data_IF_994713876830
#
_entry.id   IF_994713876830
#
_cell.length_a   1.000
_cell.length_b   1.000
_cell.length_c   1.000
_cell.angle_alpha   90.00
_cell.angle_beta   90.00
_cell.angle_gamma   90.00
#
_symmetry.space_group_name_H-M   'P 1'
#
loop_
_entity.id
_entity.type
_entity.pdbx_description
1 polymer ?
#
# COMPACT_ATOMS: atom_id res chain seq x y z
N UNK A 1 -12.61 -5.27 26.81
CA UNK A 1 -13.15 -3.71 26.19
C UNK A 1 -13.04 -3.55 24.72
N UNK A 2 -13.99 -3.42 24.23
CA UNK A 2 -14.58 -3.24 22.92
C UNK A 2 -13.82 -1.21 22.84
N UNK A 3 -12.77 -1.15 22.04
CA UNK A 3 -12.58 0.36 21.55
C UNK A 3 -13.59 1.04 20.48
N UNK A 4 -13.98 2.24 20.88
CA UNK A 4 -14.74 2.58 19.55
C UNK A 4 -13.90 3.48 18.68
N UNK A 5 -13.30 2.99 17.79
CA UNK A 5 -12.49 3.57 16.97
C UNK A 5 -12.98 4.87 16.12
N UNK A 6 -14.51 5.34 16.53
CA UNK A 6 -14.75 6.77 15.75
C UNK A 6 -14.67 7.98 16.95
N UNK A 7 -13.80 7.64 18.23
CA UNK A 7 -13.45 8.08 18.99
C UNK A 7 -12.10 8.64 18.72
N UNK A 8 -11.63 9.71 18.92
CA UNK A 8 -10.15 10.11 18.54
C UNK A 8 -9.30 9.64 19.83
N UNK A 9 -9.27 9.95 20.82
CA UNK A 9 -8.75 9.08 22.17
C UNK A 9 -8.08 7.84 21.72
N UNK A 10 -9.73 7.12 22.15
CA UNK A 10 -9.63 5.53 21.83
C UNK A 10 -8.76 4.51 20.40
N UNK A 11 -9.09 5.58 19.54
CA UNK A 11 -8.42 5.02 18.16
C UNK A 11 -6.89 5.67 18.34
N UNK A 12 -6.25 6.87 18.89
CA UNK A 12 -5.08 7.03 19.37
C UNK A 12 -4.39 6.35 20.07
N UNK A 13 -4.75 5.02 21.32
CA UNK A 13 -4.93 4.55 22.04
C UNK A 13 -4.79 3.06 21.35
N UNK A 14 -5.44 2.61 20.54
CA UNK A 14 -5.63 1.64 19.89
C UNK A 14 -4.25 1.49 18.90
N UNK A 15 -3.96 2.57 17.97
CA UNK A 15 -2.63 2.47 17.18
C UNK A 15 -1.53 2.33 18.04
N UNK A 16 -1.40 3.64 19.90
CA UNK A 16 -0.28 3.28 20.25
C UNK A 16 -0.11 1.95 20.69
N UNK A 17 -0.64 0.98 21.02
CA UNK A 17 -0.81 -0.14 21.15
C UNK A 17 -0.38 -1.12 20.32
N UNK A 18 -1.14 -1.10 19.42
CA UNK A 18 -0.72 -2.11 18.06
C UNK A 18 0.61 -1.81 17.35
N UNK A 19 0.86 -0.17 18.20
CA UNK A 19 2.44 0.30 17.51
C UNK A 19 3.83 -0.71 18.58
N UNK A 20 3.37 -0.38 19.94
CA UNK A 20 4.37 -0.79 21.01
C UNK A 20 4.22 -2.87 20.86
N UNK A 21 2.58 -3.44 20.51
CA UNK A 21 3.05 -5.08 19.78
C UNK A 21 3.83 -5.05 18.25
N UNK A 22 4.05 -4.06 18.02
CA UNK A 22 4.79 -4.26 16.37
C UNK A 22 6.07 -4.34 16.95
N UNK A 23 6.68 -3.08 17.63
CA UNK A 23 8.13 -3.03 18.02
C UNK A 23 8.80 -4.09 19.08
N UNK A 24 7.55 -4.44 19.95
CA UNK A 24 7.94 -5.69 20.58
C UNK A 24 8.28 -7.21 19.89
N UNK A 25 7.39 -7.47 19.13
CA UNK A 25 7.72 -8.58 18.20
C UNK A 25 8.61 -8.39 17.05
N UNK A 26 9.54 -9.42 17.11
CA UNK A 26 11.03 -9.08 16.11
C UNK A 26 10.36 -9.39 14.50
N UNK A 27 9.18 -10.36 14.63
CA UNK A 27 9.21 -11.01 12.88
C UNK A 27 8.53 -8.89 12.34
N UNK A 28 8.10 -8.80 13.26
CA UNK A 28 6.76 -7.47 12.62
C UNK A 28 7.68 -5.92 12.20
N UNK A 29 8.92 -6.10 13.74
CA UNK A 29 9.99 -5.08 12.89
C UNK A 29 10.68 -5.65 11.85
N UNK A 30 11.23 -6.33 11.97
CA UNK A 30 11.92 -6.83 10.69
C UNK A 30 11.16 -6.63 8.75
N UNK A 31 9.85 -7.10 9.10
CA UNK A 31 8.86 -6.94 7.92
C UNK A 31 8.72 -5.11 7.98
N UNK A 32 8.37 -4.24 9.06
CA UNK A 32 8.24 -3.02 8.53
C UNK A 32 9.85 -2.24 8.54
N UNK A 33 10.70 -3.02 8.81
CA UNK A 33 11.98 -2.55 8.34
C UNK A 33 12.00 -2.57 6.83
N UNK A 34 11.89 -4.03 6.18
CA UNK A 34 12.31 -4.44 4.84
C UNK A 34 11.01 -3.29 4.14
N UNK A 35 9.65 -2.74 4.62
CA UNK A 35 8.68 -2.15 3.75
C UNK A 35 9.55 -0.62 3.68
N UNK A 36 10.03 -0.38 4.80
CA UNK A 36 10.49 1.22 4.45
C UNK A 36 11.87 0.98 3.77
N UNK A 37 12.64 -0.01 3.69
CA UNK A 37 13.86 -0.19 2.56
C UNK A 37 13.22 -0.44 1.64
N UNK A 38 12.28 -0.76 0.90
CA UNK A 38 11.32 -1.09 -0.35
C UNK A 38 10.85 0.31 -0.89
N UNK A 39 10.37 1.18 0.16
CA UNK A 39 9.83 2.37 0.10
C UNK A 39 10.88 3.13 -0.81
N UNK A 40 12.03 2.99 0.16
CA UNK A 40 13.21 3.81 -0.35
C UNK A 40 13.67 3.45 -1.70
N UNK A 41 14.27 2.33 -1.33
CA UNK A 41 14.32 1.91 -3.18
C UNK A 41 13.17 2.23 -4.10
N UNK A 42 11.83 2.72 -4.07
CA UNK A 42 10.91 2.78 -5.09
C UNK A 42 11.01 4.17 -5.00
N UNK A 43 11.48 5.11 -4.50
CA UNK A 43 11.32 6.59 -4.18
C UNK A 43 12.75 6.97 -5.10
N UNK A 44 13.89 6.31 -4.72
CA UNK A 44 14.49 7.09 -5.38
C UNK A 44 15.44 6.23 -6.25
N UNK A 45 14.79 4.98 -6.75
CA UNK A 45 14.91 4.05 -8.31
C UNK A 45 15.04 5.12 -9.61
N UNK A 46 16.03 5.04 -10.87
CA UNK A 46 16.51 5.49 -11.95
C UNK A 46 15.02 4.41 -12.67
N UNK A 47 15.52 5.38 -13.85
CA UNK A 47 14.45 4.48 -15.08
C UNK A 47 14.91 3.30 -15.39
N UNK A 48 16.22 3.07 -15.81
CA UNK A 48 16.66 1.76 -16.07
C UNK A 48 17.01 0.82 -15.73
N UNK A 49 16.72 1.41 -13.92
CA UNK A 49 17.21 0.26 -13.03
C UNK A 49 15.57 0.17 -12.60
N UNK A 50 14.76 0.58 -12.89
CA UNK A 50 13.32 0.38 -12.44
C UNK A 50 12.25 -0.66 -13.80
N UNK A 51 13.35 -0.50 -14.81
CA UNK A 51 12.67 -1.05 -15.77
C UNK A 51 13.26 -2.45 -16.04
N UNK A 52 14.56 -2.71 -15.19
CA UNK A 52 15.24 -3.83 -15.15
C UNK A 52 14.19 -5.28 -14.23
N UNK A 53 14.37 -6.68 -15.08
CA UNK A 53 13.30 -7.33 -14.45
C UNK A 53 14.14 -8.26 -12.76
N UNK A 54 15.43 -7.84 -12.55
CA UNK A 54 15.30 -7.82 -11.38
C UNK A 54 14.88 -7.03 -9.99
N UNK A 55 14.52 -5.50 -10.79
CA UNK A 55 13.70 -4.71 -9.87
C UNK A 55 12.42 -5.20 -9.79
N UNK A 56 11.80 -5.30 -10.73
CA UNK A 56 10.29 -5.45 -11.12
C UNK A 56 9.98 -6.42 -10.34
N UNK A 57 10.95 -8.19 -10.65
CA UNK A 57 11.00 -8.64 -9.73
C UNK A 57 10.77 -9.05 -7.88
N UNK A 58 11.76 -7.88 -7.39
CA UNK A 58 11.84 -7.43 -6.35
C UNK A 58 10.37 -6.32 -5.83
N UNK A 59 9.78 -5.96 -6.74
CA UNK A 59 8.58 -4.76 -6.30
C UNK A 59 7.61 -5.56 -6.41
N UNK A 60 7.24 -6.77 -7.16
CA UNK A 60 5.99 -7.96 -7.73
C UNK A 60 6.18 -8.92 -6.43
N UNK A 61 7.57 -9.69 -5.68
CA UNK A 61 7.46 -10.87 -4.80
C UNK A 61 8.54 -10.43 -3.52
N UNK A 62 8.59 -9.31 -3.23
CA UNK A 62 9.19 -9.20 -2.23
C UNK A 62 8.56 -9.56 -0.90
N UNK A 63 8.52 -9.74 0.64
CA UNK A 63 8.10 -10.57 1.66
C UNK A 63 7.14 -9.26 1.66
N UNK A 64 7.35 -8.25 1.45
CA UNK A 64 6.55 -6.70 1.58
C UNK A 64 5.12 -7.18 0.93
N UNK A 65 5.22 -7.84 0.09
CA UNK A 65 4.10 -7.64 -1.33
C UNK A 65 3.71 -8.93 -1.20
N UNK A 66 4.24 -10.09 -0.70
CA UNK A 66 3.88 -11.23 -1.50
C UNK A 66 2.93 -11.64 0.70
N UNK A 67 3.98 -11.83 1.57
CA UNK A 67 3.34 -12.04 2.68
C UNK A 67 2.30 -12.60 3.77
N UNK A 68 1.28 -13.23 2.86
CA UNK A 68 -0.53 -13.11 2.94
C UNK A 68 -0.42 -14.59 3.05
N UNK A 69 0.19 -15.41 2.64
CA UNK A 69 -0.05 -16.74 3.15
C UNK A 69 -1.33 -17.22 2.26
N UNK A 70 -1.56 -16.65 1.01
CA UNK A 70 -2.63 -17.04 0.55
C UNK A 70 -2.23 -17.41 -1.09
N UNK A 71 -1.55 -18.33 -1.09
CA UNK A 71 -0.73 -19.06 -2.14
C UNK A 71 -0.33 -17.88 -3.52
N UNK A 72 1.27 -18.47 -3.73
CA UNK A 72 1.80 -17.58 -4.79
C UNK A 72 1.26 -17.25 -6.05
N UNK A 73 0.85 -16.86 -6.61
CA UNK A 73 0.54 -15.66 -8.22
C UNK A 73 2.01 -16.15 -9.04
N UNK A 74 1.98 -16.93 -9.73
CA UNK A 74 3.38 -16.62 -10.81
C UNK A 74 3.23 -15.17 -11.24
N UNK A 75 3.69 -14.05 -11.29
CA UNK A 75 4.07 -13.06 -11.38
C UNK A 75 5.36 -12.56 -12.89
N UNK A 76 6.08 -13.30 -13.09
CA UNK A 76 7.47 -13.81 -13.58
C UNK A 76 6.62 -13.18 -15.57
N UNK A 77 5.35 -13.37 -16.26
CA UNK A 77 5.30 -12.51 -17.22
C UNK A 77 4.95 -11.36 -16.53
N UNK A 78 4.37 -10.70 -15.82
CA UNK A 78 4.03 -9.74 -15.10
C UNK A 78 5.51 -8.67 -15.40
N UNK A 79 6.28 -9.07 -14.36
CA UNK A 79 7.01 -8.55 -14.03
C UNK A 79 8.27 -8.19 -15.43
N UNK A 80 8.01 -8.62 -16.63
CA UNK A 80 8.65 -8.27 -17.62
C UNK A 80 7.79 -7.89 -18.84
N UNK A 81 6.78 -7.20 -18.34
CA UNK A 81 5.83 -6.79 -19.49
C UNK A 81 6.03 -5.38 -19.81
N UNK A 82 6.71 -4.89 -20.25
CA UNK A 82 6.69 -3.31 -20.47
C UNK A 82 5.73 -2.49 -20.66
N UNK A 83 4.58 -2.89 -21.18
CA UNK A 83 3.54 -1.71 -20.65
C UNK A 83 2.85 -1.89 -19.40
N UNK A 84 2.99 -2.94 -18.57
CA UNK A 84 2.72 -3.07 -16.93
C UNK A 84 3.65 -2.37 -16.25
N UNK A 85 5.36 -2.41 -16.60
CA UNK A 85 6.26 -1.68 -16.33
C UNK A 85 5.74 0.05 -16.42
N UNK A 86 5.71 0.59 -17.48
CA UNK A 86 5.50 1.54 -18.22
C UNK A 86 4.51 2.48 -17.05
N UNK A 87 3.06 1.90 -16.58
CA UNK A 87 2.09 2.30 -16.31
C UNK A 87 2.16 2.14 -14.85
N UNK A 88 3.56 1.54 -14.48
CA UNK A 88 3.77 1.32 -12.37
C UNK A 88 4.69 2.99 -12.91
N UNK A 89 5.48 3.01 -14.25
CA UNK A 89 6.64 3.60 -13.69
C UNK A 89 5.52 5.49 -13.81
N UNK A 90 5.10 5.53 -14.99
CA UNK A 90 3.91 6.55 -14.71
C UNK A 90 3.26 7.39 -13.26
N UNK A 91 2.97 5.87 -13.11
CA UNK A 91 2.57 6.35 -11.84
C UNK A 91 2.87 6.86 -10.80
N UNK A 92 4.54 6.59 -10.36
CA UNK A 92 5.29 6.84 -9.49
C UNK A 92 5.62 7.55 -9.53
N UNK A 93 6.02 8.48 -11.16
CA UNK A 93 6.25 9.63 -10.92
C UNK A 93 5.55 10.78 -11.21
N UNK A 94 4.14 10.57 -11.72
CA UNK A 94 3.03 11.62 -11.28
C UNK A 94 2.32 11.87 -10.26
N UNK A 95 2.12 10.46 -9.63
CA UNK A 95 1.32 11.00 -7.95
C UNK A 95 1.90 11.49 -7.29
N UNK A 96 3.04 11.63 -7.00
CA UNK A 96 3.31 12.99 -5.77
C UNK A 96 3.29 14.40 -6.13
N UNK A 97 3.48 14.91 -7.49
CA UNK A 97 2.71 16.29 -7.46
C UNK A 97 1.52 16.48 -8.25
N UNK A 98 0.82 15.69 -8.00
CA UNK A 98 -1.15 16.15 -8.22
C UNK A 98 -1.08 16.02 -6.53
N UNK A 99 -2.37 16.57 -7.00
CA UNK A 99 -3.96 17.48 -6.03
C UNK A 99 -4.67 15.99 -6.33
N UNK A 100 -5.13 16.35 -4.81
CA UNK A 100 -6.01 14.77 -4.13
C UNK A 100 -6.76 14.05 -5.36
N UNK A 101 -7.65 14.60 -6.16
CA UNK A 101 -8.56 14.19 -7.04
C UNK A 101 -7.71 13.81 -8.08
N UNK A 102 -6.97 14.53 -8.31
CA UNK A 102 -6.08 14.10 -9.84
C UNK A 102 -5.57 12.72 -9.11
N UNK A 103 -4.90 12.26 -7.88
CA UNK A 103 -4.69 11.25 -7.44
C UNK A 103 -5.14 10.04 -7.40
N UNK A 104 -6.48 10.44 -7.10
CA UNK A 104 -7.64 9.27 -7.17
C UNK A 104 -8.06 9.02 -8.67
N UNK A 105 -8.35 9.73 -9.37
CA UNK A 105 -8.27 10.02 -10.77
C UNK A 105 -7.43 8.81 -11.70
N UNK A 106 -5.75 9.73 -11.18
CA UNK A 106 -4.66 8.63 -12.15
C UNK A 106 -4.56 6.94 -11.12
N UNK A 107 -5.26 7.13 -10.03
CA UNK A 107 -4.95 5.71 -9.76
C UNK A 107 -6.01 4.49 -9.79
N UNK A 108 -7.41 5.78 -10.42
CA UNK A 108 -8.43 4.23 -11.30
C UNK A 108 -8.20 4.33 -12.25
N UNK A 109 -7.29 4.83 -13.15
CA UNK A 109 -7.18 4.81 -14.69
C UNK A 109 -6.19 3.89 -14.73
N UNK A 110 -5.30 3.93 -13.87
CA UNK A 110 -3.95 2.86 -13.96
C UNK A 110 -4.40 1.84 -13.52
N UNK A 111 -5.19 1.85 -12.55
CA UNK A 111 -5.69 0.51 -11.94
C UNK A 111 -6.55 -0.50 -12.82
N UNK A 112 -7.47 0.19 -13.55
CA UNK A 112 -7.68 -0.70 -15.29
C UNK A 112 -7.25 -0.66 -16.03
N UNK A 113 -6.03 -0.27 -16.24
CA UNK A 113 -5.23 -0.37 -17.28
C UNK A 113 -4.50 -1.42 -17.18
N UNK A 114 -3.86 -1.58 -15.92
CA UNK A 114 -2.98 -2.93 -15.08
C UNK A 114 -3.93 -4.17 -15.12
N UNK A 115 -5.36 -4.08 -15.28
CA UNK A 115 -5.90 -5.32 -14.96
C UNK A 115 -5.83 -5.40 -16.36
N UNK A 116 -6.24 -4.74 -17.28
CA UNK A 116 -6.45 -5.00 -19.09
C UNK A 116 -5.04 -5.89 -19.12
N UNK A 117 -3.87 -5.01 -18.83
CA UNK A 117 -2.42 -5.35 -19.32
C UNK A 117 -2.24 -6.79 -18.38
N UNK A 118 -2.24 -6.99 -17.32
CA UNK A 118 -1.65 -8.62 -16.51
C UNK A 118 -3.37 -9.44 -16.66
N UNK A 119 -4.47 -9.09 -16.95
CA UNK A 119 -5.22 -10.54 -17.00
C UNK A 119 -4.63 -11.53 -17.71
N UNK A 120 -4.70 -11.08 -19.56
CA UNK A 120 -3.54 -12.11 -20.41
C UNK A 120 -2.49 -12.49 -20.31
N UNK A 121 -1.72 -12.25 -19.02
CA UNK A 121 -0.55 -12.89 -18.69
C UNK A 121 -0.53 -13.88 -17.69
N UNK A 122 -1.34 -13.87 -16.54
CA UNK A 122 -1.54 -14.81 -15.71
C UNK A 122 -2.63 -15.52 -15.54
N UNK A 123 -2.87 -16.89 -14.89
CA UNK A 123 -3.89 -17.64 -14.55
C UNK A 123 -4.67 -17.48 -13.31
N UNK A 124 -4.55 -16.52 -13.20
CA UNK A 124 -5.14 -16.44 -11.42
C UNK A 124 -5.16 -14.40 -11.27
N UNK A 125 -5.81 -13.79 -11.60
CA UNK A 125 -5.14 -11.69 -11.14
C UNK A 125 -4.53 -12.02 -9.69
N UNK A 126 -3.27 -11.28 -9.45
CA UNK A 126 -2.37 -11.27 -8.73
C UNK A 126 -3.18 -9.76 -7.45
N UNK A 127 -4.52 -9.43 -7.70
CA UNK A 127 -4.95 -8.59 -6.18
C UNK A 127 -4.30 -7.89 -5.62
N UNK A 128 -3.98 -9.20 -4.17
CA UNK A 128 -3.48 -8.44 -3.23
C UNK A 128 -1.89 -8.21 -3.49
N UNK A 129 -1.15 -9.07 -4.52
CA UNK A 129 0.19 -8.10 -4.62
C UNK A 129 0.17 -6.73 -5.58
N UNK A 130 -0.96 -6.78 -6.65
CA UNK A 130 -1.22 -5.38 -6.70
C UNK A 130 -1.71 -4.16 -5.75
N UNK A 131 -2.40 -4.52 -4.76
CA UNK A 131 -2.55 -3.80 -3.64
C UNK A 131 -1.60 -3.02 -2.80
N UNK A 132 -0.60 -3.78 -2.92
CA UNK A 132 0.10 -3.73 -2.32
C UNK A 132 2.04 -3.08 -2.80
N UNK A 133 1.78 -3.28 -4.18
CA UNK A 133 2.29 -2.26 -5.09
C UNK A 133 2.08 -1.37 -5.34
N UNK A 134 0.92 -1.16 -5.13
CA UNK A 134 0.78 0.64 -4.91
C UNK A 134 0.41 0.99 -3.81
N UNK A 135 0.27 0.38 -2.67
CA UNK A 135 0.85 1.00 -1.45
C UNK A 135 2.36 1.15 -1.47
N UNK A 136 3.21 0.75 -2.24
CA UNK A 136 4.34 1.07 -2.18
C UNK A 136 5.16 2.40 -3.33
N UNK A 137 3.92 2.21 -4.44
CA UNK A 137 4.19 3.70 -5.42
C UNK A 137 3.43 4.58 -4.72
N UNK A 138 2.26 4.68 -4.12
CA UNK A 138 1.64 5.56 -3.60
C UNK A 138 1.62 5.58 -2.22
N UNK A 139 2.80 5.73 -1.25
CA UNK A 139 2.47 5.92 -0.22
C UNK A 139 1.73 7.10 0.55
N UNK A 140 0.78 6.71 1.79
CA UNK A 140 -0.32 8.23 1.81
C UNK A 140 -1.34 7.94 1.14
N UNK A 141 -1.74 7.24 -0.23
CA UNK A 141 -2.66 6.47 -0.17
C UNK A 141 -3.91 5.35 0.02
N UNK A 142 -2.43 4.21 -0.37
CA UNK A 142 -2.96 2.97 0.12
C UNK A 142 -1.94 2.79 1.61
N UNK A 143 -3.10 1.69 2.07
CA UNK A 143 -2.65 1.05 3.44
C UNK A 143 -1.95 -0.23 2.65
N UNK A 144 -1.27 -0.60 3.59
CA UNK A 144 -0.78 -2.41 3.31
C UNK A 144 -1.78 -3.44 3.24
N UNK A 145 -2.96 -3.74 3.64
CA UNK A 145 -4.28 -3.98 4.06
C UNK A 145 -4.63 -4.35 3.02
N UNK A 146 -4.10 -5.79 2.27
CA UNK A 146 -4.61 -5.93 1.35
C UNK A 146 -5.92 -7.18 1.27
N UNK A 147 -7.13 -7.44 2.50
CA UNK A 147 -7.65 -8.32 2.72
C UNK A 147 -9.28 -6.70 2.70
N UNK A 148 -10.17 -7.45 1.64
CA UNK A 148 -11.14 -6.36 1.71
C UNK A 148 -11.96 -5.84 2.12
N UNK A 149 -12.44 -7.15 3.00
CA UNK A 149 -13.18 -7.54 4.00
C UNK A 149 -12.68 -6.78 5.06
N UNK A 150 -11.59 -6.63 5.89
CA UNK A 150 -10.69 -6.35 6.91
C UNK A 150 -10.48 -4.80 6.72
N UNK A 151 -10.31 -4.21 5.54
CA UNK A 151 -10.27 -3.17 5.38
C UNK A 151 -11.33 -2.27 5.35
N UNK A 152 -12.57 -2.86 4.81
CA UNK A 152 -14.12 -2.17 5.27
C UNK A 152 -14.56 -2.26 6.57
N UNK A 153 -14.34 -3.20 7.25
CA UNK A 153 -14.42 -3.53 8.91
C UNK A 153 -13.89 -2.47 9.27
N UNK A 154 -12.80 -2.11 9.24
CA UNK A 154 -11.72 -1.06 9.85
C UNK A 154 -11.89 0.19 9.62
N UNK A 155 -12.58 0.85 8.06
CA UNK A 155 -13.02 2.28 7.68
C UNK A 155 -14.45 2.14 8.40
N UNK A 156 -15.26 1.35 8.81
CA UNK A 156 -16.68 1.37 9.00
C UNK A 156 -16.39 1.60 10.89
N UNK A 157 -15.61 0.91 11.29
CA UNK A 157 -14.99 1.40 13.18
C UNK A 157 -14.95 2.03 12.95
N UNK A 158 -13.52 3.03 12.28
CA UNK A 158 -13.14 3.92 12.35
C UNK A 158 -14.37 5.28 11.76
N UNK A 159 -15.97 4.95 11.34
CA UNK A 159 -16.13 6.02 10.84
C UNK A 159 -16.06 6.60 9.63
N UNK A 160 -14.77 6.10 8.77
CA UNK A 160 -14.86 6.85 7.75
C UNK A 160 -15.35 5.91 6.45
N UNK A 161 -16.30 4.55 6.70
CA UNK A 161 -16.75 3.91 5.33
C UNK A 161 -18.27 4.31 4.94
N UNK A 162 -18.36 4.93 3.60
CA UNK A 162 -19.85 5.00 3.55
C UNK A 162 -20.38 3.97 2.46
N UNK A 163 -21.49 3.84 2.06
CA UNK A 163 -22.01 2.90 1.24
C UNK A 163 -21.39 2.72 -0.26
N UNK A 164 -20.97 1.74 -0.99
CA UNK A 164 -21.20 1.76 -2.55
C UNK A 164 -19.41 2.34 -2.56
N UNK A 165 -18.64 2.46 -1.85
CA UNK A 165 -17.29 3.05 -2.36
C UNK A 165 -16.18 2.31 -2.52
N UNK A 166 -15.65 2.67 -3.36
CA UNK A 166 -14.58 1.75 -3.89
C UNK A 166 -13.56 1.40 -2.92
N UNK A 167 -12.93 -0.07 -3.25
CA UNK A 167 -11.66 -0.14 -2.36
C UNK A 167 -10.92 0.70 -1.96
N UNK A 168 -10.63 1.34 -3.27
CA UNK A 168 -9.24 2.64 -4.05
C UNK A 168 -9.52 3.25 -2.23
N UNK A 169 -10.72 4.16 -2.72
CA UNK A 169 -10.78 5.47 -1.71
C UNK A 169 -11.20 5.30 -0.24
N UNK A 170 -11.73 3.68 0.05
CA UNK A 170 -11.75 3.17 1.56
C UNK A 170 -9.98 2.85 2.10
N UNK A 171 -9.02 2.85 0.97
CA UNK A 171 -7.98 2.70 1.77
C UNK A 171 -7.36 4.27 2.24
N UNK A 172 -7.59 5.22 1.09
CA UNK A 172 -7.65 6.49 1.22
C UNK A 172 -8.11 7.15 2.76
N UNK A 173 -9.06 6.76 2.59
CA UNK A 173 -10.30 7.49 3.88
C UNK A 173 -9.69 7.01 5.26
N UNK A 174 -9.63 5.81 4.97
CA UNK A 174 -8.57 4.77 6.43
C UNK A 174 -7.54 5.92 6.94
N UNK A 175 -6.31 6.28 5.90
CA UNK A 175 -5.63 7.15 6.07
C UNK A 175 -5.76 8.32 6.47
N UNK A 176 -7.02 8.73 6.03
CA UNK A 176 -7.10 10.41 6.27
C UNK A 176 -7.30 10.63 7.63
N UNK A 177 -8.26 9.34 8.18
CA UNK A 177 -8.78 9.29 9.56
C UNK A 177 -7.63 8.96 10.67
N UNK A 178 -6.62 8.09 10.02
CA UNK A 178 -5.36 8.14 10.88
C UNK A 178 -4.70 9.69 10.56
N UNK A 179 -4.29 10.38 10.34
CA UNK A 179 -3.62 11.34 9.83
C UNK A 179 -4.43 12.66 10.86
N UNK A 180 -5.74 12.44 10.24
CA UNK A 180 -6.26 13.28 11.18
C UNK A 180 -6.28 13.63 13.48
N UNK A 181 -6.03 12.14 13.56
CA UNK A 181 -5.75 12.08 14.54
C UNK A 181 -4.12 11.76 15.17
N UNK A 182 -3.37 11.21 14.52
CA UNK A 182 -2.29 10.89 15.00
C UNK A 182 -1.29 11.96 14.11
N UNK A 183 -1.62 12.90 13.73
CA UNK A 183 -1.01 13.65 12.64
C UNK A 183 -0.18 13.24 10.96
N UNK A 184 -0.11 14.17 10.36
CA UNK A 184 0.31 13.31 9.66
C UNK A 184 1.23 12.53 8.85
N UNK A 185 1.52 11.40 8.26
CA UNK A 185 2.22 9.87 7.99
C UNK A 185 3.45 10.28 8.60
N UNK A 186 3.86 11.75 7.96
CA UNK A 186 5.53 12.30 8.55
C UNK A 186 5.75 11.72 9.68
N UNK A 187 5.30 12.04 10.92
CA UNK A 187 4.94 11.92 12.07
C UNK A 187 4.69 10.30 12.56
N UNK A 188 3.93 9.60 11.87
CA UNK A 188 3.92 8.25 11.72
C UNK A 188 5.21 7.02 11.94
N UNK A 189 5.72 7.51 10.99
CA UNK A 189 7.24 6.72 10.40
C UNK A 189 8.02 6.91 10.66
N UNK A 190 8.45 7.99 12.28
CA UNK A 190 9.59 8.20 13.02
C UNK A 190 9.55 6.34 13.77
N UNK A 191 8.67 6.21 14.42
CA UNK A 191 8.78 5.56 15.05
C UNK A 191 9.36 3.66 14.98
N UNK A 192 9.54 3.64 13.65
CA UNK A 192 10.10 2.41 13.41
C UNK A 192 11.81 2.89 13.59
N UNK A 193 12.23 3.46 14.29
CA UNK A 193 14.11 4.19 14.54
C UNK A 193 14.14 4.93 12.79
N UNK A 194 13.51 5.10 12.08
CA UNK A 194 14.25 5.61 10.68
C UNK A 194 14.06 7.24 10.69
N UNK A 195 15.43 7.58 11.73
CA UNK A 195 16.27 8.99 11.20
C UNK A 195 16.00 8.94 10.20
N UNK A 196 14.91 10.41 9.74
CA UNK A 196 14.69 11.19 8.18
C UNK A 196 16.61 11.54 7.45
#
# INVERSE_FOLDING_TARGET
MVLNLKDDAQLKQACDTILQQTLTQKGNRDWVAGLLTLLREVRDVDEPTFFSERFQRNLWDSEQVTSTGMGQVDISKVAQDTSVIEQLWRLKNRFPGLERAQQELLITETWNALITAITPLVKRFPKLKMYRVFAVLCPGFFTTIGHSRKLRELASAMGAAQRGESRQLLHRKVLDRLDEVLGPAADIFPIAGVAR
#
